data_IF_391221330438
#
_entry.id   IF_391221330438
#
_cell.length_a   1.000
_cell.length_b   1.000
_cell.length_c   1.000
_cell.angle_alpha   90.00
_cell.angle_beta   90.00
_cell.angle_gamma   90.00
#
_symmetry.space_group_name_H-M   'P 1'
#
loop_
_entity.id
_entity.type
_entity.pdbx_description
1 polymer ?
#
# COMPACT_ATOMS: atom_id res chain seq x y z
N UNK A 1 2.00 -37.78 6.70
CA UNK A 1 1.75 -36.00 6.28
C UNK A 1 1.79 -36.20 4.85
N UNK A 2 1.07 -35.52 4.32
CA UNK A 2 0.42 -34.73 3.21
C UNK A 2 0.82 -33.20 3.40
N UNK A 3 2.40 -32.79 3.32
CA UNK A 3 2.07 -31.53 3.13
C UNK A 3 1.81 -30.65 1.67
N UNK A 4 0.82 -29.71 1.88
CA UNK A 4 0.53 -28.73 1.07
C UNK A 4 1.46 -28.11 0.26
N UNK A 5 2.09 -28.49 -1.01
CA UNK A 5 2.73 -27.95 -1.39
C UNK A 5 2.88 -26.28 -2.04
N UNK A 6 1.54 -26.12 -2.03
CA UNK A 6 1.26 -24.40 -2.13
C UNK A 6 0.31 -24.07 -1.65
N UNK A 7 0.99 -23.10 -0.51
CA UNK A 7 -0.15 -22.31 0.15
C UNK A 7 -0.78 -21.37 -0.75
N UNK A 8 -2.18 -21.47 -0.73
CA UNK A 8 -3.39 -20.56 -1.64
C UNK A 8 -3.27 -18.87 -0.87
N UNK A 9 -2.11 -18.44 -0.81
CA UNK A 9 -1.79 -16.98 -0.88
C UNK A 9 -2.44 -15.86 -1.58
N UNK A 10 -2.66 -16.32 -2.62
CA UNK A 10 -3.34 -15.41 -3.84
C UNK A 10 -5.01 -15.85 -3.86
N UNK A 11 -5.32 -16.97 -3.05
CA UNK A 11 -6.61 -17.13 -3.08
C UNK A 11 -7.04 -15.59 -1.97
N UNK A 12 -6.36 -15.95 -1.09
CA UNK A 12 -6.57 -14.40 0.19
C UNK A 12 -6.17 -13.16 -0.72
N UNK A 13 -5.39 -13.03 -1.25
CA UNK A 13 -4.89 -11.47 -1.65
C UNK A 13 -5.93 -11.02 -3.16
N UNK A 14 -6.28 -9.61 -2.49
CA UNK A 14 -7.48 -8.88 -3.85
C UNK A 14 -6.47 -8.87 -5.21
N UNK A 15 -7.67 -9.38 -6.15
CA UNK A 15 -6.92 -9.49 -7.40
C UNK A 15 -6.73 -7.76 -8.10
N UNK A 16 -5.96 -8.41 -8.83
CA UNK A 16 -5.77 -6.77 -9.99
C UNK A 16 -6.54 -6.64 -10.98
N UNK A 17 -7.90 -5.59 -10.83
CA UNK A 17 -8.59 -4.97 -11.85
C UNK A 17 -8.38 -4.41 -13.34
N UNK A 18 -7.28 -3.34 -13.44
CA UNK A 18 -7.21 -2.90 -13.91
C UNK A 18 -5.59 -2.11 -14.13
N UNK A 19 -4.86 -2.25 -15.13
CA UNK A 19 -3.29 -1.78 -14.94
C UNK A 19 -2.45 -1.61 -13.77
N UNK A 20 -2.92 -3.11 -12.95
CA UNK A 20 -1.83 -3.02 -11.42
C UNK A 20 -2.88 -2.31 -10.34
N UNK A 21 -3.92 -1.57 -10.42
CA UNK A 21 -5.05 -1.56 -9.32
C UNK A 21 -5.88 -2.39 -8.80
N UNK A 22 -5.59 -3.06 -7.34
CA UNK A 22 -6.73 -3.79 -7.07
C UNK A 22 -8.14 -3.16 -7.05
N UNK A 23 -9.37 -3.43 -6.56
CA UNK A 23 -10.47 -2.73 -6.44
C UNK A 23 -10.50 -1.10 -5.72
N UNK A 24 -10.02 -1.64 -4.42
CA UNK A 24 -9.76 -0.47 -3.78
C UNK A 24 -9.23 0.86 -4.14
N UNK A 25 -8.18 0.60 -5.09
CA UNK A 25 -7.36 1.53 -5.55
C UNK A 25 -7.65 2.56 -6.73
N UNK A 26 -8.42 1.26 -7.51
CA UNK A 26 -9.13 2.25 -8.77
C UNK A 26 -10.10 2.72 -8.09
N UNK A 27 -10.75 2.68 -6.93
CA UNK A 27 -12.16 3.72 -7.00
C UNK A 27 -11.33 4.46 -6.17
N UNK A 28 -10.79 4.60 -5.09
CA UNK A 28 -9.81 5.82 -5.15
C UNK A 28 -9.25 6.88 -5.78
N UNK A 29 -8.46 6.17 -6.83
CA UNK A 29 -7.69 6.81 -7.85
C UNK A 29 -8.89 7.78 -8.67
N UNK A 30 -9.98 6.79 -8.88
CA UNK A 30 -11.21 7.40 -9.90
C UNK A 30 -11.84 8.98 -8.74
N UNK A 31 -12.13 8.29 -7.79
CA UNK A 31 -12.55 9.55 -6.72
C UNK A 31 -11.73 10.43 -6.56
N UNK A 32 -10.60 10.61 -6.62
CA UNK A 32 -9.13 11.78 -5.98
C UNK A 32 -9.93 12.63 -7.80
N UNK A 33 -9.45 11.68 -8.77
CA UNK A 33 -9.48 12.32 -10.00
C UNK A 33 -10.62 13.41 -10.27
N UNK A 34 -12.01 12.53 -9.65
CA UNK A 34 -13.30 13.60 -10.09
C UNK A 34 -13.36 14.54 -9.35
N UNK A 35 -12.95 14.99 -7.71
CA UNK A 35 -12.73 15.59 -7.26
C UNK A 35 -11.58 16.71 -7.46
N UNK A 36 -10.24 16.59 -8.40
CA UNK A 36 -9.20 17.18 -8.66
C UNK A 36 -9.98 18.04 -9.95
N UNK A 37 -10.84 17.27 -10.71
CA UNK A 37 -11.28 17.46 -12.12
C UNK A 37 -12.28 18.16 -11.97
N UNK A 38 -13.03 18.26 -11.06
CA UNK A 38 -14.28 19.23 -10.47
C UNK A 38 -13.51 20.60 -10.49
N UNK A 39 -12.87 20.43 -9.27
CA UNK A 39 -11.81 21.77 -8.52
C UNK A 39 -11.48 22.38 -9.79
N UNK A 40 -10.38 21.63 -10.84
CA UNK A 40 -9.40 22.38 -12.00
C UNK A 40 -11.09 22.92 -12.97
N UNK A 41 -12.02 22.42 -12.91
CA UNK A 41 -12.96 22.66 -14.01
C UNK A 41 -14.02 24.33 -13.29
N UNK A 42 -14.03 24.34 -11.75
CA UNK A 42 -14.65 25.55 -11.62
C UNK A 42 -13.38 26.69 -11.84
N UNK A 43 -12.00 26.14 -11.28
CA UNK A 43 -10.98 27.63 -11.79
C UNK A 43 -10.96 28.18 -13.17
N UNK A 44 -11.33 27.20 -13.72
CA UNK A 44 -11.52 26.98 -15.17
C UNK A 44 -12.90 28.34 -15.89
N UNK A 45 -13.75 28.00 -14.75
CA UNK A 45 -15.04 28.29 -15.23
C UNK A 45 -15.23 29.71 -15.64
N UNK A 46 -14.41 30.71 -14.62
CA UNK A 46 -14.21 32.15 -14.95
C UNK A 46 -13.65 32.58 -16.72
N UNK A 47 -13.25 31.85 -16.99
CA UNK A 47 -12.58 31.85 -18.76
C UNK A 47 -13.29 31.27 -19.59
N UNK A 48 -13.91 29.90 -19.40
CA UNK A 48 -14.41 29.03 -20.45
C UNK A 48 -15.89 28.77 -19.94
N UNK A 49 -16.56 29.72 -19.08
CA UNK A 49 -18.28 28.82 -19.01
C UNK A 49 -18.25 27.59 -17.63
N UNK A 50 -19.21 27.68 -17.58
CA UNK A 50 -19.99 26.51 -16.33
C UNK A 50 -19.60 24.97 -17.39
N UNK A 51 -19.82 24.71 -17.87
CA UNK A 51 -19.40 23.61 -19.23
C UNK A 51 -17.83 22.85 -18.72
N UNK A 52 -17.15 23.72 -18.33
CA UNK A 52 -15.91 22.93 -18.15
C UNK A 52 -15.80 22.08 -16.84
N UNK A 53 -16.62 22.25 -15.94
CA UNK A 53 -16.90 21.15 -14.70
C UNK A 53 -17.29 20.20 -15.12
N UNK A 54 -18.49 19.83 -15.69
CA UNK A 54 -18.33 18.24 -15.98
C UNK A 54 -17.44 17.76 -16.81
N UNK A 55 -17.14 18.50 -18.20
CA UNK A 55 -16.19 18.34 -19.08
C UNK A 55 -14.90 17.85 -18.31
N UNK A 56 -14.11 18.20 -17.32
CA UNK A 56 -12.79 18.04 -16.82
C UNK A 56 -12.79 17.16 -15.48
N UNK A 57 -14.24 17.25 -15.48
CA UNK A 57 -14.45 15.90 -13.77
C UNK A 57 -14.68 14.83 -14.68
N UNK A 58 -15.06 14.56 -15.38
CA UNK A 58 -14.95 13.24 -15.83
C UNK A 58 -13.79 12.77 -17.07
N UNK A 59 -13.02 13.56 -17.39
CA UNK A 59 -11.96 13.43 -18.23
C UNK A 59 -10.78 13.60 -17.20
N UNK A 60 -10.88 14.35 -15.85
CA UNK A 60 -9.44 13.62 -14.98
C UNK A 60 -9.32 12.18 -14.18
N UNK A 61 -10.11 11.75 -14.05
CA UNK A 61 -10.41 10.08 -13.36
C UNK A 61 -9.38 9.41 -14.37
N UNK A 62 -9.81 9.48 -16.02
CA UNK A 62 -9.71 8.52 -16.88
C UNK A 62 -7.77 8.75 -17.14
N UNK A 63 -7.47 10.17 -17.21
CA UNK A 63 -5.87 10.31 -17.27
C UNK A 63 -5.23 10.08 -16.13
N UNK A 64 -6.07 10.21 -14.82
CA UNK A 64 -5.26 9.78 -13.20
C UNK A 64 -4.97 8.20 -13.51
N UNK A 65 -6.23 7.49 -13.86
CA UNK A 65 -5.67 5.67 -14.18
C UNK A 65 -4.69 5.72 -15.43
N UNK A 66 -5.29 6.23 -16.25
CA UNK A 66 -3.89 6.10 -16.85
C UNK A 66 -2.70 5.88 -17.30
N UNK A 67 -2.01 7.22 -16.26
CA UNK A 67 -0.94 7.29 -15.91
C UNK A 67 -0.56 6.68 -14.52
N UNK A 68 -1.43 6.73 -13.49
CA UNK A 68 -1.48 6.11 -12.07
C UNK A 68 -1.02 4.63 -12.56
N UNK A 69 -1.45 4.13 -13.22
CA UNK A 69 -1.17 1.90 -12.80
C UNK A 69 -0.01 2.29 -13.43
N UNK A 70 0.11 2.70 -14.32
CA UNK A 70 2.13 2.46 -14.67
C UNK A 70 3.08 2.76 -13.51
N UNK A 71 2.79 3.86 -12.65
CA UNK A 71 3.58 4.28 -11.22
C UNK A 71 3.04 3.40 -10.49
N UNK A 72 1.93 2.81 -10.37
CA UNK A 72 1.16 1.93 -8.69
C UNK A 72 2.00 0.69 -9.19
N UNK A 73 1.84 0.54 -11.04
CA UNK A 73 2.78 -0.96 -11.00
C UNK A 73 4.19 -0.81 -10.49
N UNK A 74 4.60 -0.39 -11.30
CA UNK A 74 6.34 0.39 -11.01
C UNK A 74 6.73 0.09 -9.49
N UNK A 75 5.70 1.03 -8.24
CA UNK A 75 5.86 0.82 -6.71
C UNK A 75 5.74 -0.55 -6.43
N UNK A 76 4.71 -1.25 -6.67
CA UNK A 76 4.39 -2.68 -6.45
C UNK A 76 5.82 -3.46 -6.97
N UNK A 77 6.40 -2.86 -7.87
CA UNK A 77 7.22 -4.50 -8.97
C UNK A 77 7.97 -4.89 -7.44
N UNK A 78 8.24 -6.17 -7.23
CA UNK A 78 9.28 -6.53 -6.57
C UNK A 78 8.88 -6.51 -4.53
N UNK A 79 7.80 -6.11 -4.53
CA UNK A 79 7.13 -5.83 -2.82
C UNK A 79 6.07 -7.42 -2.82
N UNK A 80 6.34 -7.57 -1.46
CA UNK A 80 5.41 -8.33 -0.89
C UNK A 80 3.89 -7.76 -1.11
N UNK A 81 3.01 -8.51 -0.79
CA UNK A 81 1.40 -8.50 -0.86
C UNK A 81 1.27 -7.52 -0.08
N UNK A 82 0.03 -6.65 0.23
CA UNK A 82 -0.03 -5.87 1.02
C UNK A 82 0.97 -4.54 1.05
N UNK A 83 2.07 -4.95 0.78
CA UNK A 83 2.85 -3.69 1.24
C UNK A 83 3.15 -1.91 1.05
N UNK A 84 2.15 -1.71 0.24
CA UNK A 84 1.39 -0.17 0.40
C UNK A 84 0.93 0.50 1.79
N UNK A 85 0.12 -0.76 1.70
CA UNK A 85 -0.94 -0.54 3.09
C UNK A 85 -0.40 -0.62 4.62
N UNK A 86 0.74 -1.40 4.23
CA UNK A 86 1.69 -1.78 5.90
C UNK A 86 2.52 -0.47 5.89
N UNK A 87 2.94 -0.42 5.07
CA UNK A 87 3.78 1.26 4.54
C UNK A 87 3.42 2.72 5.02
N UNK A 88 1.86 2.78 4.71
CA UNK A 88 1.03 3.76 5.17
C UNK A 88 0.53 3.59 6.46
N UNK A 89 0.55 2.35 6.89
CA UNK A 89 0.06 2.38 8.44
C UNK A 89 0.99 2.40 9.29
N UNK A 90 2.47 1.93 8.81
CA UNK A 90 3.82 2.41 9.57
C UNK A 90 3.86 3.88 9.48
N UNK A 91 3.66 4.62 8.22
CA UNK A 91 3.89 6.38 7.88
C UNK A 91 2.74 6.48 9.39
N UNK A 92 1.63 6.26 9.07
CA UNK A 92 0.58 7.26 9.62
C UNK A 92 1.03 7.12 11.55
N UNK A 93 1.71 5.62 11.92
CA UNK A 93 2.33 5.32 13.02
C UNK A 93 3.32 6.09 13.89
N UNK A 94 3.96 7.00 12.94
CA UNK A 94 5.27 7.42 13.41
C UNK A 94 4.29 8.94 13.14
N UNK A 95 3.41 9.32 12.31
CA UNK A 95 3.21 10.43 12.97
C UNK A 95 1.61 10.49 14.33
N UNK A 96 1.50 9.65 14.67
CA UNK A 96 1.09 9.18 15.69
C UNK A 96 -0.78 9.11 15.52
N UNK A 97 -0.80 9.05 14.02
CA UNK A 97 -2.07 8.66 13.90
C UNK A 97 -3.13 7.38 13.78
N UNK A 98 -2.10 6.42 13.73
CA UNK A 98 -2.28 4.97 13.38
C UNK A 98 -2.66 4.10 14.83
N UNK A 99 -2.92 2.56 14.57
CA UNK A 99 -3.55 1.71 15.25
C UNK A 99 -2.06 1.35 16.53
N UNK A 100 -2.08 2.04 17.87
CA UNK A 100 -1.21 2.01 19.45
C UNK A 100 -0.64 -0.03 19.15
N UNK A 101 -1.56 -0.90 18.70
CA UNK A 101 -0.28 -1.93 18.79
C UNK A 101 0.24 -2.40 17.67
N UNK A 102 0.17 -1.75 16.51
CA UNK A 102 1.49 -1.63 14.79
C UNK A 102 2.80 -1.97 15.82
N UNK A 103 3.66 -2.73 16.17
CA UNK A 103 4.62 -3.11 15.82
C UNK A 103 5.69 -2.57 14.31
N UNK A 104 6.27 -1.49 15.17
CA UNK A 104 7.01 -0.86 14.20
C UNK A 104 9.03 -0.80 14.63
N UNK A 105 8.56 -1.07 16.15
CA UNK A 105 10.29 -1.61 16.81
C UNK A 105 10.85 -2.97 15.95
N UNK A 106 12.39 -2.66 15.83
CA UNK A 106 13.17 -3.66 15.36
C UNK A 106 14.19 -3.92 16.84
N UNK A 107 14.31 -5.08 17.06
CA UNK A 107 15.32 -5.60 17.61
C UNK A 107 15.99 -6.72 17.59
N UNK A 108 17.27 -6.87 18.29
CA UNK A 108 18.09 -8.02 17.65
C UNK A 108 17.93 -9.32 18.43
N UNK A 109 17.63 -10.38 17.47
CA UNK A 109 17.47 -10.86 18.30
C UNK A 109 18.29 -12.35 19.46
N UNK A 110 18.36 -12.44 20.59
CA UNK A 110 19.22 -12.92 21.77
C UNK A 110 18.96 -13.96 21.87
N UNK A 111 19.43 -15.01 21.90
CA UNK A 111 19.38 -16.36 21.99
C UNK A 111 20.36 -16.43 23.66
N UNK A 112 19.13 -16.08 24.99
CA UNK A 112 19.28 -16.24 26.21
C UNK A 112 20.03 -17.50 26.30
N UNK A 113 20.75 -18.20 26.72
CA UNK A 113 21.47 -19.52 27.01
C UNK A 113 21.12 -18.82 28.95
N UNK A 114 20.08 -20.25 28.62
CA UNK A 114 19.61 -20.27 30.34
C UNK A 114 20.65 -20.88 30.96
N UNK A 115 21.50 -22.05 30.32
CA UNK A 115 22.03 -22.95 31.52
C UNK A 115 23.66 -22.45 31.39
N UNK A 116 24.19 -21.75 32.48
CA UNK A 116 25.91 -22.03 32.66
C UNK A 116 26.59 -23.23 31.80
N UNK A 117 26.87 -23.30 30.99
CA UNK A 117 27.91 -24.21 30.68
C UNK A 117 29.03 -24.56 31.62
N UNK A 118 29.02 -25.10 32.55
CA UNK A 118 30.13 -25.32 33.75
C UNK A 118 30.74 -26.47 32.76
N UNK A 119 31.93 -25.83 31.97
CA UNK A 119 33.26 -27.12 32.05
C UNK A 119 33.51 -27.45 32.82
N UNK A 120 33.48 -28.79 33.73
CA UNK A 120 34.28 -29.36 34.20
C UNK A 120 35.76 -29.14 33.59
N UNK A 121 36.32 -28.47 33.85
CA UNK A 121 37.75 -28.45 33.59
C UNK A 121 38.32 -30.15 34.62
N UNK A 122 38.37 -31.27 33.88
CA UNK A 122 38.99 -32.13 34.78
C UNK A 122 40.79 -31.99 34.53
N UNK A 123 41.13 -32.02 36.38
CA UNK A 123 42.29 -32.02 36.27
C UNK A 123 42.90 -33.72 35.60
N UNK A 124 43.97 -33.35 34.71
CA UNK A 124 44.83 -34.77 34.38
C UNK A 124 45.89 -34.52 35.91
#
# INVERSE_FOLDING_TARGET
MQTIRFLPDRLNAEPVVFRGFTTPELGWTALTGLIAGTVIGLLLTPVTGWVMIPTVALIAPLLLIAFGGKYLARMKRGKPAHYLYQRLEVKKRCWGLGDPSLIITSQRWSLRRHHRVMTRMGRL
#
